data_IF_750073645933
#
_entry.id   IF_750073645933
#
_cell.length_a   1.000
_cell.length_b   1.000
_cell.length_c   1.000
_cell.angle_alpha   90.00
_cell.angle_beta   90.00
_cell.angle_gamma   90.00
#
_symmetry.space_group_name_H-M   'P 1'
#
loop_
_entity.id
_entity.type
_entity.pdbx_description
1 polymer ?
#
# COMPACT_ATOMS: atom_id res chain seq x y z
N UNK A 1 13.30 -26.39 7.81
CA UNK A 1 12.93 -26.24 7.73
C UNK A 1 12.94 -25.32 7.66
N UNK A 2 13.05 -24.45 7.24
CA UNK A 2 12.83 -24.10 7.42
C UNK A 2 12.60 -22.77 7.21
N UNK A 3 12.16 -22.36 7.85
CA UNK A 3 11.73 -21.57 7.56
C UNK A 3 12.91 -20.52 7.49
N UNK A 4 12.40 -20.32 6.90
CA UNK A 4 13.37 -19.14 6.01
C UNK A 4 13.69 -18.38 6.76
N UNK A 5 15.05 -17.52 7.13
CA UNK A 5 14.65 -16.30 7.51
C UNK A 5 15.18 -15.30 6.12
N UNK A 6 14.60 -14.18 5.79
CA UNK A 6 14.84 -13.60 4.77
C UNK A 6 16.38 -13.92 4.23
N UNK A 7 16.70 -13.47 2.83
CA UNK A 7 18.21 -13.18 2.48
C UNK A 7 18.13 -11.59 2.56
N UNK A 8 19.25 -10.89 2.19
CA UNK A 8 20.18 -9.99 2.89
C UNK A 8 19.23 -9.17 1.33
N UNK A 9 18.35 -10.06 0.42
CA UNK A 9 17.90 -8.88 -0.66
C UNK A 9 16.00 -8.88 -0.29
N UNK A 10 15.59 -9.51 0.46
CA UNK A 10 14.59 -10.22 0.60
C UNK A 10 14.24 -9.15 2.16
N UNK A 11 15.57 -9.33 2.92
CA UNK A 11 15.33 -8.13 4.13
C UNK A 11 15.38 -6.77 3.61
N UNK A 12 15.69 -6.10 2.32
CA UNK A 12 15.86 -5.05 1.76
C UNK A 12 14.47 -4.54 1.76
N UNK A 13 13.53 -5.55 0.83
CA UNK A 13 12.68 -5.88 0.33
C UNK A 13 11.75 -5.56 1.65
N UNK A 14 11.76 -5.99 1.77
CA UNK A 14 10.73 -5.78 4.22
C UNK A 14 11.08 -4.49 4.24
N UNK A 15 12.43 -4.01 4.02
CA UNK A 15 12.18 -3.05 5.24
C UNK A 15 11.90 -1.53 3.90
N UNK A 16 11.90 -2.08 2.60
CA UNK A 16 10.95 -0.77 2.30
C UNK A 16 10.04 -0.84 2.18
N UNK A 17 9.15 -1.92 2.53
CA UNK A 17 7.37 -1.88 2.46
C UNK A 17 7.29 -1.47 3.92
N UNK A 18 8.16 -1.63 5.39
CA UNK A 18 7.95 -1.20 5.98
C UNK A 18 8.12 0.80 6.49
N UNK A 19 9.23 0.95 5.71
CA UNK A 19 9.15 2.36 5.37
C UNK A 19 7.42 2.69 4.58
N UNK A 20 7.83 2.60 3.78
CA UNK A 20 6.36 2.51 3.08
C UNK A 20 5.25 2.88 4.11
N UNK A 21 4.90 1.84 4.76
CA UNK A 21 3.82 1.34 5.63
C UNK A 21 3.96 2.91 6.66
N UNK A 22 5.28 3.48 7.22
CA UNK A 22 5.47 4.52 7.97
C UNK A 22 4.88 5.55 7.45
N UNK A 23 5.32 5.54 6.27
CA UNK A 23 5.00 6.94 5.80
C UNK A 23 3.83 6.95 5.21
N UNK A 24 3.04 6.36 4.86
CA UNK A 24 1.51 5.86 4.46
C UNK A 24 0.35 6.35 5.94
N UNK A 25 1.33 6.05 7.13
CA UNK A 25 0.11 5.90 8.26
C UNK A 25 0.62 7.23 8.58
N UNK A 26 1.61 8.21 8.30
CA UNK A 26 2.15 9.57 8.87
C UNK A 26 1.01 10.60 8.04
N UNK A 27 0.41 10.28 6.81
CA UNK A 27 0.07 10.90 5.82
C UNK A 27 0.99 11.47 5.08
N UNK A 28 2.24 11.44 5.25
CA UNK A 28 3.55 11.79 4.45
C UNK A 28 3.43 11.64 3.06
N UNK A 29 3.10 12.20 1.73
CA UNK A 29 2.91 12.25 0.63
C UNK A 29 4.53 11.90 0.05
N UNK A 30 5.07 13.06 0.49
CA UNK A 30 6.61 12.88 0.52
C UNK A 30 7.84 11.40 0.60
N UNK A 31 7.54 11.33 1.72
CA UNK A 31 8.18 10.24 2.04
C UNK A 31 7.41 8.80 1.06
N UNK A 32 5.97 9.30 1.21
CA UNK A 32 5.88 7.88 0.61
C UNK A 32 6.00 7.57 -0.72
N UNK A 33 6.39 8.78 -1.57
CA UNK A 33 6.69 8.87 -2.92
C UNK A 33 8.49 8.50 -3.06
N UNK A 34 8.73 8.90 -1.86
CA UNK A 34 10.62 8.83 -1.94
C UNK A 34 10.90 7.13 -2.35
N UNK A 35 9.82 6.09 -1.70
CA UNK A 35 10.38 4.66 -1.82
C UNK A 35 10.30 4.15 -3.36
N UNK A 36 9.43 5.69 -4.55
CA UNK A 36 9.67 4.43 -5.99
C UNK A 36 10.94 4.96 -6.67
N UNK A 37 11.00 4.89 -7.60
CA UNK A 37 11.90 4.40 -8.50
C UNK A 37 11.17 5.61 -9.40
N UNK A 38 12.02 6.38 -10.13
CA UNK A 38 11.26 7.49 -11.16
C UNK A 38 11.02 6.80 -12.23
N UNK A 39 10.95 5.17 -12.36
CA UNK A 39 10.27 5.12 -13.78
C UNK A 39 9.00 3.96 -13.08
N UNK A 40 8.58 4.27 -11.98
CA UNK A 40 7.54 3.19 -11.63
C UNK A 40 6.55 3.26 -11.60
N UNK A 41 5.44 2.31 -11.55
CA UNK A 41 4.46 1.85 -12.00
C UNK A 41 3.81 1.28 -11.42
N UNK A 42 2.21 1.86 -10.84
CA UNK A 42 1.31 1.52 -9.89
C UNK A 42 0.04 0.78 -10.79
N UNK A 43 -0.29 -0.08 -10.93
CA UNK A 43 -1.48 -0.61 -11.38
C UNK A 43 -2.23 -1.11 -10.76
N UNK A 44 -3.74 -0.47 -10.91
CA UNK A 44 -5.00 -0.93 -10.18
C UNK A 44 -5.70 -1.05 -10.70
N UNK A 45 -7.11 -1.66 -10.88
CA UNK A 45 -8.31 -2.05 -11.00
C UNK A 45 -9.15 -0.92 -11.93
N UNK A 46 -8.82 -0.03 -11.90
CA UNK A 46 -8.92 1.68 -12.63
C UNK A 46 -7.51 2.12 -13.55
N UNK A 47 -6.54 1.98 -13.28
CA UNK A 47 -5.85 2.09 -14.47
C UNK A 47 -4.34 2.06 -13.91
N UNK A 48 -3.69 2.54 -14.89
CA UNK A 48 -2.56 2.86 -14.81
C UNK A 48 -1.25 4.19 -14.29
N UNK A 49 -0.65 4.35 -13.13
CA UNK A 49 0.00 5.36 -13.29
C UNK A 49 1.48 5.49 -13.10
N UNK A 50 2.20 5.81 -13.70
CA UNK A 50 3.38 5.61 -14.06
C UNK A 50 4.04 6.94 -13.90
N UNK A 51 5.31 6.81 -13.43
CA UNK A 51 5.89 7.79 -13.11
C UNK A 51 5.66 8.80 -11.87
N UNK A 52 6.49 10.05 -11.81
CA UNK A 52 6.52 10.56 -10.29
C UNK A 52 4.92 10.97 -9.95
N UNK A 53 4.45 12.06 -11.17
CA UNK A 53 3.58 12.96 -11.03
C UNK A 53 2.12 12.01 -10.66
N UNK A 54 1.87 11.13 -11.59
CA UNK A 54 1.05 10.19 -11.54
C UNK A 54 0.75 9.19 -10.04
N UNK A 55 1.60 8.75 -9.73
CA UNK A 55 1.83 8.12 -8.78
C UNK A 55 1.71 9.41 -7.46
N UNK A 56 2.10 10.62 -7.62
CA UNK A 56 1.51 11.15 -6.38
C UNK A 56 0.08 11.87 -6.07
N UNK A 57 -0.41 11.42 -7.78
CA UNK A 57 -1.87 11.91 -7.97
C UNK A 57 -2.78 11.10 -7.04
N UNK A 58 -2.13 9.56 -7.34
CA UNK A 58 -2.70 8.42 -6.76
C UNK A 58 -2.95 8.13 -5.18
N UNK A 59 -1.32 8.32 -4.79
CA UNK A 59 -1.26 8.55 -3.45
C UNK A 59 -1.98 9.25 -2.58
N UNK A 60 -2.08 10.50 -3.48
CA UNK A 60 -2.78 12.08 -2.94
C UNK A 60 -4.33 11.44 -2.77
N UNK A 61 -4.88 10.60 -3.17
CA UNK A 61 -6.01 10.13 -3.34
C UNK A 61 -6.67 9.14 -1.86
N UNK A 62 -5.54 8.27 -2.39
CA UNK A 62 -5.55 7.83 -0.84
C UNK A 62 -5.11 8.27 0.67
N UNK A 63 -4.48 9.73 0.73
CA UNK A 63 -4.20 9.81 2.15
C UNK A 63 -5.57 10.96 2.06
N UNK A 64 -6.35 11.47 0.76
CA UNK A 64 -7.61 12.26 1.17
C UNK A 64 -9.15 11.35 1.93
N UNK A 65 -8.80 9.50 1.24
CA UNK A 65 -10.23 8.56 1.34
C UNK A 65 -9.21 8.60 2.89
N UNK A 66 -7.90 8.19 3.69
CA UNK A 66 -7.81 7.90 5.19
C UNK A 66 -7.37 8.52 6.21
N UNK A 67 -6.65 9.84 5.32
CA UNK A 67 -5.99 10.82 6.25
C UNK A 67 -4.31 10.04 6.78
N UNK A 68 -4.16 10.78 8.21
CA UNK A 68 -2.84 10.17 9.05
C UNK A 68 -3.55 9.14 9.87
N UNK A 69 -3.25 7.96 9.45
CA UNK A 69 -3.71 6.97 10.50
C UNK A 69 -3.13 6.80 11.42
N UNK A 70 -2.00 7.10 12.08
CA UNK A 70 -1.23 6.77 12.39
C UNK A 70 -1.64 7.71 13.82
N UNK A 71 -2.35 8.94 13.16
CA UNK A 71 -2.76 10.19 14.37
C UNK A 71 -4.45 9.84 14.20
N UNK A 72 -5.03 8.56 13.83
CA UNK A 72 -6.34 8.60 14.35
C UNK A 72 -7.22 8.93 13.67
N UNK A 73 -6.98 9.30 11.89
CA UNK A 73 -7.82 9.80 10.87
C UNK A 73 -8.62 9.07 10.82
N UNK A 74 -7.83 7.72 10.78
CA UNK A 74 -9.01 6.64 10.22
C UNK A 74 -8.77 5.46 10.91
N UNK A 75 -9.70 4.19 10.93
CA UNK A 75 -9.00 2.71 11.26
C UNK A 75 -7.99 2.07 10.86
N UNK A 76 -7.50 2.64 9.13
CA UNK A 76 -6.38 2.13 8.53
C UNK A 76 -6.23 0.47 8.07
N UNK A 77 -5.49 -0.08 7.40
CA UNK A 77 -5.34 -0.90 7.07
C UNK A 77 -4.93 -1.55 8.64
N UNK A 78 -5.29 -3.29 7.94
CA UNK A 78 -5.17 -4.71 8.64
C UNK A 78 -4.36 -5.50 7.45
N UNK A 79 -3.20 -5.65 7.86
CA UNK A 79 -3.00 -6.91 7.07
C UNK A 79 -2.77 -8.24 7.16
N UNK A 80 -3.05 -9.06 6.19
CA UNK A 80 -3.89 -10.42 6.86
C UNK A 80 -2.59 -11.29 6.47
N UNK A 81 -2.05 -11.38 5.38
CA UNK A 81 -0.64 -12.10 4.93
C UNK A 81 0.53 -10.94 4.64
N UNK A 82 1.36 -11.54 4.20
CA UNK A 82 2.72 -10.98 4.01
C UNK A 82 3.56 -12.02 3.41
N UNK A 83 4.48 -12.00 2.09
CA UNK A 83 4.82 -13.09 1.91
C UNK A 83 5.87 -12.16 1.05
N UNK A 84 7.21 -12.66 1.29
CA UNK A 84 8.27 -12.14 0.28
C UNK A 84 9.11 -13.20 -0.39
N UNK A 85 9.61 -13.05 -1.37
CA UNK A 85 10.81 -13.68 -2.15
C UNK A 85 11.16 -13.02 -3.00
N UNK A 86 12.91 -13.26 -3.45
CA UNK A 86 13.31 -12.08 -3.88
C UNK A 86 13.33 -10.33 -4.17
N UNK A 87 12.88 -10.19 -5.21
CA UNK A 87 12.48 -8.61 -4.94
C UNK A 87 11.01 -8.51 -4.95
N UNK A 88 10.33 -9.28 -4.69
CA UNK A 88 8.83 -9.21 -4.82
C UNK A 88 7.99 -9.86 -3.05
N UNK A 89 7.48 -8.75 -2.90
CA UNK A 89 6.64 -8.57 -1.69
C UNK A 89 4.76 -8.67 -1.86
N UNK A 90 4.49 -9.86 -1.39
CA UNK A 90 2.70 -9.59 -1.64
C UNK A 90 2.16 -9.74 -0.36
N UNK A 91 0.59 -8.61 -0.40
CA UNK A 91 0.33 -8.56 0.89
C UNK A 91 -1.44 -9.20 0.71
N UNK A 92 -2.02 -9.47 1.56
CA UNK A 92 -3.30 -9.21 1.50
C UNK A 92 -3.77 -8.19 2.65
N UNK A 93 -5.16 -8.03 2.37
CA UNK A 93 -5.58 -6.90 3.48
C UNK A 93 -7.23 -6.57 3.84
N UNK A 94 -7.53 -6.15 4.61
CA UNK A 94 -8.54 -5.23 4.41
C UNK A 94 -8.40 -3.89 5.07
N UNK A 95 -9.24 -2.62 4.73
CA UNK A 95 -8.86 -1.35 5.82
C UNK A 95 -10.08 -1.04 5.58
N UNK A 96 -10.70 0.04 6.39
CA UNK A 96 -11.74 1.13 6.76
C UNK A 96 -10.81 2.62 6.75
N UNK A 97 -12.09 3.40 6.36
CA UNK A 97 -11.67 5.10 6.37
C UNK A 97 -13.09 5.07 7.05
N UNK A 98 -13.10 6.50 7.49
CA UNK A 98 -14.24 6.94 8.03
C UNK A 98 -15.50 6.76 7.13
N UNK A 99 -15.42 6.68 6.11
CA UNK A 99 -16.40 6.45 4.79
C UNK A 99 -17.02 5.23 4.44
N UNK A 100 -15.87 4.07 4.29
CA UNK A 100 -16.02 2.64 3.65
C UNK A 100 -15.25 1.88 4.24
N UNK A 101 -15.80 0.89 3.91
CA UNK A 101 -15.16 -0.89 4.64
C UNK A 101 -14.58 -0.91 3.22
N UNK A 102 -13.19 -1.51 3.10
CA UNK A 102 -12.57 -2.36 2.06
C UNK A 102 -12.28 -3.49 2.58
N UNK A 103 -13.46 -4.68 1.92
CA UNK A 103 -13.33 -5.82 3.01
C UNK A 103 -12.30 -6.84 2.72
N UNK A 104 -11.16 -6.61 1.29
CA UNK A 104 -10.55 -7.41 0.78
C UNK A 104 -9.21 -6.74 -0.26
N UNK A 105 -8.08 -6.43 0.04
CA UNK A 105 -7.41 -6.40 -1.33
C UNK A 105 -6.00 -7.23 -0.93
N UNK A 106 -5.54 -6.87 -2.20
CA UNK A 106 -3.90 -7.17 -2.19
C UNK A 106 -3.27 -6.53 -2.84
N UNK A 107 -1.98 -6.49 -2.55
CA UNK A 107 -0.86 -5.72 -3.21
C UNK A 107 0.26 -6.63 -3.43
N UNK A 108 1.15 -6.53 -4.62
CA UNK A 108 1.96 -7.17 -4.69
C UNK A 108 3.54 -5.88 -5.49
N UNK A 109 4.37 -5.87 -4.61
CA UNK A 109 5.41 -4.79 -5.04
C UNK A 109 6.67 -5.61 -5.20
N UNK A 110 7.26 -4.79 -6.69
CA UNK A 110 8.54 -5.79 -7.02
C UNK A 110 9.61 -4.18 -6.94
N UNK A 111 10.32 -4.81 -6.34
CA UNK A 111 11.73 -3.51 -5.81
C UNK A 111 12.93 -3.93 -6.93
N UNK A 112 13.55 -2.72 -6.99
CA UNK A 112 14.68 -2.95 -7.49
C UNK A 112 15.53 -2.07 -6.47
N UNK A 113 16.36 -3.01 -6.03
CA UNK A 113 16.88 -1.99 -4.78
C UNK A 113 16.62 -2.13 -3.43
N UNK A 114 16.61 -0.85 -3.19
CA UNK A 114 15.30 -0.47 -1.72
C UNK A 114 14.67 0.47 -2.17
N UNK A 115 14.08 0.07 -3.64
CA UNK A 115 12.91 1.15 -3.92
C UNK A 115 12.20 0.25 -5.03
N UNK A 116 10.63 0.64 -4.86
CA UNK A 116 9.76 -0.16 -5.54
C UNK A 116 9.50 -0.08 -6.94
N UNK A 117 9.73 -0.94 -7.51
CA UNK A 117 9.77 -0.25 -9.18
C UNK A 117 7.91 -0.78 -9.96
N UNK A 118 7.62 -1.37 -9.00
CA UNK A 118 5.84 -1.97 -9.43
C UNK A 118 5.26 -1.95 -8.32
N UNK A 119 4.07 -1.54 -8.17
CA UNK A 119 3.21 -2.12 -7.28
C UNK A 119 1.74 -2.36 -8.04
N UNK A 120 1.51 -3.17 -7.88
CA UNK A 120 -0.45 -3.95 -8.21
C UNK A 120 -1.46 -3.97 -7.23
N UNK A 121 -2.06 -3.42 -7.40
CA UNK A 121 -3.46 -3.36 -6.40
C UNK A 121 -4.74 -4.22 -6.77
N UNK A 122 -5.27 -4.94 -6.29
CA UNK A 122 -6.76 -5.23 -6.43
C UNK A 122 -7.60 -5.55 -5.10
N UNK A 123 -8.75 -4.98 -5.43
CA UNK A 123 -9.76 -5.02 -3.96
C UNK A 123 -11.18 -5.02 -4.43
N UNK A 124 -11.70 -5.68 -3.61
CA UNK A 124 -12.92 -5.54 -3.57
C UNK A 124 -13.71 -4.50 -3.57
N UNK A 125 -14.89 -4.18 -4.51
CA UNK A 125 -15.49 -2.93 -4.44
C UNK A 125 -15.72 -2.49 -3.18
N UNK A 126 -14.84 -1.53 -2.24
CA UNK A 126 -15.41 -0.80 -1.44
C UNK A 126 -17.41 -0.72 -0.74
N UNK A 127 -17.70 -0.51 0.23
CA UNK A 127 -18.98 -0.53 0.99
C UNK A 127 -18.89 0.45 1.74
N UNK A 128 -20.18 1.35 1.61
CA UNK A 128 -20.49 2.80 2.87
C UNK A 128 -20.23 1.80 4.09
N UNK A 129 -19.34 2.39 4.94
CA UNK A 129 -19.54 2.56 6.05
C UNK A 129 -20.48 3.04 7.15
N UNK A 130 -20.93 1.67 8.00
CA UNK A 130 -22.20 2.16 8.58
C UNK A 130 -23.31 1.82 7.91
N UNK A 131 -23.40 1.55 6.96
CA UNK A 131 -24.67 1.72 6.07
C UNK A 131 -25.51 2.31 6.37
N UNK A 132 -25.39 3.06 7.30
CA UNK A 132 -26.30 4.14 7.55
C UNK A 132 -26.74 3.97 6.44
N UNK A 133 -27.04 3.97 6.25
CA UNK A 133 -27.97 4.36 5.92
C UNK A 133 -28.68 4.22 5.70
N UNK A 134 -28.83 3.85 5.77
CA UNK A 134 -29.52 3.76 5.80
C UNK A 134 -30.36 4.33 5.88
N UNK A 135 -30.14 3.92 5.29
CA UNK A 135 -31.42 4.23 5.61
C UNK A 135 -30.76 4.56 5.31
#
# INVERSE_FOLDING_TARGET
MDTLSPTPHEQQVLDAFQRHVTAFNAGDLNAVLSDFHEHAVVITPEGVYEGPDRIRAFYGGLLEEFGAIGRGDSPGFSFDALHVRHDTLFITWHAESLQHVFPFGTDTFVCNGDKFERQSIAFSPPRPRNGTSSG
#
